data_IF_839831838892
#
_entry.id   IF_839831838892
#
_cell.length_a   1.000
_cell.length_b   1.000
_cell.length_c   1.000
_cell.angle_alpha   90.00
_cell.angle_beta   90.00
_cell.angle_gamma   90.00
#
_symmetry.space_group_name_H-M   'P 1'
#
loop_
_entity.id
_entity.type
_entity.pdbx_description
1 polymer ?
#
# COMPACT_ATOMS: atom_id res chain seq x y z
N UNK A 1 -26.69 -10.73 -20.12
CA UNK A 1 -25.34 -10.30 -18.64
C UNK A 1 -24.16 -10.03 -19.09
N UNK A 2 -23.44 -8.94 -19.09
CA UNK A 2 -21.80 -8.58 -19.33
C UNK A 2 -21.33 -9.86 -18.48
N UNK A 3 -20.42 -10.59 -19.59
CA UNK A 3 -19.08 -11.71 -19.00
C UNK A 3 -18.06 -10.91 -18.42
N UNK A 4 -17.82 -11.15 -16.79
CA UNK A 4 -16.46 -10.51 -16.23
C UNK A 4 -15.59 -11.80 -15.86
N UNK A 5 -14.47 -11.74 -16.23
CA UNK A 5 -13.68 -12.57 -15.36
C UNK A 5 -12.92 -11.81 -14.23
N UNK A 6 -13.30 -12.54 -13.01
CA UNK A 6 -13.12 -12.21 -11.89
C UNK A 6 -11.78 -13.09 -11.64
N UNK A 7 -10.28 -12.37 -11.38
CA UNK A 7 -8.91 -12.84 -11.07
C UNK A 7 -8.66 -13.46 -9.75
N UNK A 8 -9.44 -12.68 -8.79
CA UNK A 8 -8.91 -13.69 -7.40
C UNK A 8 -10.33 -13.53 -6.73
N UNK A 9 -10.16 -14.76 -5.84
CA UNK A 9 -11.71 -15.22 -4.85
C UNK A 9 -12.09 -13.82 -4.51
N UNK A 10 -13.12 -13.40 -4.39
CA UNK A 10 -13.63 -12.17 -3.60
C UNK A 10 -14.60 -12.65 -2.29
N UNK A 11 -14.98 -11.97 -1.28
CA UNK A 11 -15.50 -12.72 -0.53
C UNK A 11 -16.90 -12.50 -0.93
N UNK A 12 -17.61 -13.52 -0.49
CA UNK A 12 -18.89 -14.54 -0.69
C UNK A 12 -19.80 -13.42 -0.86
N UNK A 13 -19.90 -12.30 -0.16
CA UNK A 13 -21.17 -10.86 -0.21
C UNK A 13 -20.96 -10.25 -1.49
N UNK A 14 -19.84 -10.40 -2.07
CA UNK A 14 -19.17 -9.44 -3.39
C UNK A 14 -19.44 -10.67 -4.38
N UNK A 15 -19.20 -12.12 -4.33
CA UNK A 15 -19.26 -12.80 -5.34
C UNK A 15 -20.59 -12.83 -5.60
N UNK A 16 -21.94 -12.79 -4.24
CA UNK A 16 -23.15 -12.50 -4.60
C UNK A 16 -24.05 -11.79 -5.51
N UNK A 17 -22.70 -10.19 -5.02
CA UNK A 17 -23.25 -8.53 -5.74
C UNK A 17 -22.93 -9.38 -7.41
N UNK A 18 -21.79 -9.49 -7.90
CA UNK A 18 -21.02 -9.91 -9.18
C UNK A 18 -22.10 -10.38 -9.73
N UNK A 19 -22.68 -11.82 -9.49
CA UNK A 19 -23.34 -12.89 -10.14
C UNK A 19 -24.73 -12.59 -10.12
N UNK A 20 -25.45 -11.34 -9.49
CA UNK A 20 -26.80 -10.98 -9.61
C UNK A 20 -26.46 -9.53 -10.72
N UNK A 21 -25.29 -9.09 -11.23
CA UNK A 21 -24.91 -7.85 -12.02
C UNK A 21 -24.67 -8.56 -13.21
N UNK A 22 -24.04 -9.23 -13.54
CA UNK A 22 -23.05 -9.91 -14.68
C UNK A 22 -22.78 -11.67 -14.53
N UNK A 23 -22.74 -11.97 -15.70
CA UNK A 23 -22.38 -13.81 -15.91
C UNK A 23 -20.72 -13.75 -16.02
N UNK A 24 -20.53 -13.79 -14.49
CA UNK A 24 -18.70 -13.79 -13.88
C UNK A 24 -18.54 -15.08 -13.84
N UNK A 25 -17.01 -15.47 -14.44
CA UNK A 25 -15.82 -16.02 -14.39
C UNK A 25 -15.11 -16.02 -12.89
N UNK A 26 -15.48 -17.11 -12.07
CA UNK A 26 -14.97 -16.72 -10.92
C UNK A 26 -13.67 -17.78 -10.59
N UNK A 27 -12.52 -16.97 -10.08
CA UNK A 27 -11.28 -17.78 -9.91
C UNK A 27 -11.56 -18.59 -8.58
N UNK A 28 -12.35 -19.63 -8.30
CA UNK A 28 -12.88 -20.71 -7.13
C UNK A 28 -11.95 -20.88 -5.91
N UNK A 29 -10.73 -21.39 -6.77
CA UNK A 29 -9.47 -21.82 -6.45
C UNK A 29 -8.38 -20.91 -5.53
N UNK A 30 -8.39 -19.89 -5.67
CA UNK A 30 -8.09 -18.52 -6.06
C UNK A 30 -6.05 -18.36 -6.65
N UNK A 31 -6.27 -19.14 -7.56
CA UNK A 31 -5.02 -19.50 -7.79
C UNK A 31 -4.15 -18.34 -8.78
N UNK A 32 -3.11 -17.73 -8.20
CA UNK A 32 -2.51 -16.70 -9.22
C UNK A 32 -2.20 -16.76 -10.50
N UNK A 33 -3.13 -16.31 -11.27
CA UNK A 33 -2.97 -16.01 -12.85
C UNK A 33 -1.71 -15.40 -13.04
N UNK A 34 -1.06 -16.16 -13.81
CA UNK A 34 0.18 -15.81 -14.93
C UNK A 34 -0.41 -14.94 -16.05
N UNK A 35 0.31 -13.73 -16.64
CA UNK A 35 0.12 -12.87 -18.03
C UNK A 35 -0.77 -13.97 -19.06
N UNK A 36 -0.34 -15.24 -19.10
CA UNK A 36 -0.79 -15.99 -20.31
C UNK A 36 -2.59 -16.39 -19.95
N UNK A 37 -2.21 -17.07 -18.50
CA UNK A 37 -3.24 -17.39 -17.61
C UNK A 37 -4.90 -16.85 -17.96
N UNK A 38 -4.36 -14.99 -17.74
CA UNK A 38 -5.39 -13.60 -17.78
C UNK A 38 -5.83 -13.91 -19.01
N UNK A 39 -4.97 -13.98 -20.26
CA UNK A 39 -5.40 -13.86 -21.69
C UNK A 39 -6.12 -14.62 -22.45
N UNK A 40 -6.11 -15.97 -21.20
CA UNK A 40 -6.81 -17.24 -21.98
C UNK A 40 -8.20 -17.40 -21.30
N UNK A 41 -8.54 -16.78 -19.81
CA UNK A 41 -9.69 -16.76 -19.02
C UNK A 41 -10.36 -15.45 -20.04
N UNK A 42 -9.89 -14.25 -20.07
CA UNK A 42 -10.60 -13.32 -20.95
C UNK A 42 -11.26 -13.22 -21.91
N UNK A 43 -10.95 -14.53 -22.69
CA UNK A 43 -11.78 -15.10 -24.28
C UNK A 43 -12.85 -14.88 -23.69
N UNK A 44 -13.71 -14.12 -24.57
CA UNK A 44 -15.15 -14.00 -24.52
C UNK A 44 -15.86 -13.16 -23.24
N UNK A 45 -14.85 -12.64 -22.87
CA UNK A 45 -14.90 -11.62 -21.83
C UNK A 45 -15.25 -10.36 -21.95
N UNK A 46 -16.34 -9.30 -21.63
CA UNK A 46 -16.63 -8.18 -22.24
C UNK A 46 -15.59 -7.19 -20.64
N UNK A 47 -15.03 -7.57 -20.13
CA UNK A 47 -14.36 -7.12 -18.88
C UNK A 47 -13.84 -7.91 -18.07
N UNK A 48 -12.72 -7.40 -17.29
CA UNK A 48 -11.66 -7.92 -16.21
C UNK A 48 -11.97 -7.03 -14.60
N UNK A 49 -12.15 -8.11 -13.88
CA UNK A 49 -12.14 -7.73 -12.16
C UNK A 49 -10.46 -7.80 -11.80
N UNK A 50 -9.29 -7.30 -12.09
CA UNK A 50 -8.32 -7.72 -11.30
C UNK A 50 -7.95 -7.13 -10.38
N UNK A 51 -6.87 -7.72 -9.96
CA UNK A 51 -6.26 -6.85 -8.59
C UNK A 51 -4.60 -6.62 -8.59
N UNK A 52 -3.82 -6.28 -7.78
CA UNK A 52 -2.48 -5.90 -7.65
C UNK A 52 -1.92 -6.98 -7.91
N UNK A 53 -1.94 -8.37 -7.58
CA UNK A 53 -1.23 -8.97 -7.99
C UNK A 53 -1.30 -9.87 -9.55
N UNK A 54 -2.30 -9.33 -10.51
CA UNK A 54 -1.77 -9.71 -11.83
C UNK A 54 -0.82 -8.25 -12.35
N UNK A 55 -0.10 -9.02 -13.34
CA UNK A 55 0.57 -7.90 -14.01
C UNK A 55 0.38 -7.79 -15.31
N UNK A 56 -0.55 -6.66 -15.65
CA UNK A 56 -1.37 -6.18 -16.72
C UNK A 56 -0.24 -5.38 -17.37
N UNK A 57 0.67 -5.25 -18.24
CA UNK A 57 1.91 -4.72 -19.08
C UNK A 57 1.37 -4.26 -20.35
N UNK A 58 2.13 -3.65 -21.10
CA UNK A 58 2.23 -3.40 -22.55
C UNK A 58 1.79 -4.86 -23.11
N UNK A 59 2.12 -5.97 -23.07
CA UNK A 59 2.41 -7.15 -23.97
C UNK A 59 1.00 -7.56 -23.34
N UNK A 60 0.98 -7.95 -22.58
CA UNK A 60 -0.39 -8.52 -21.65
C UNK A 60 -1.54 -7.52 -22.21
N UNK A 61 -1.75 -6.35 -22.18
CA UNK A 61 -2.93 -5.55 -22.55
C UNK A 61 -3.14 -5.72 -24.21
N UNK A 62 -2.08 -5.84 -24.74
CA UNK A 62 -1.85 -5.99 -26.24
C UNK A 62 -2.51 -7.24 -26.57
N UNK A 63 -2.67 -8.42 -26.00
CA UNK A 63 -3.14 -9.59 -26.46
C UNK A 63 -4.81 -9.93 -25.83
N UNK A 64 -4.97 -9.42 -25.07
CA UNK A 64 -6.64 -9.20 -24.63
C UNK A 64 -6.91 -9.55 -25.43
N UNK A 65 -8.24 -9.89 -25.83
CA UNK A 65 -9.35 -9.78 -26.60
C UNK A 65 -9.96 -8.70 -26.42
N UNK A 66 -10.49 -8.22 -27.87
CA UNK A 66 -10.49 -6.96 -28.62
C UNK A 66 -12.53 -7.02 -27.48
N UNK A 67 -12.65 -8.30 -27.04
CA UNK A 67 -14.18 -7.80 -26.20
C UNK A 67 -13.88 -7.01 -25.10
N UNK A 68 -12.64 -7.40 -24.23
CA UNK A 68 -12.27 -6.43 -23.55
C UNK A 68 -12.70 -4.93 -23.33
N UNK A 69 -13.34 -4.43 -22.63
CA UNK A 69 -13.46 -2.83 -22.76
C UNK A 69 -12.92 -2.16 -21.31
N UNK A 70 -13.11 -3.05 -20.37
CA UNK A 70 -12.84 -2.32 -19.23
C UNK A 70 -11.89 -3.40 -18.07
N UNK A 71 -10.75 -2.94 -17.34
CA UNK A 71 -10.18 -3.18 -16.14
C UNK A 71 -10.54 -2.82 -14.93
N UNK A 72 -11.22 -3.63 -14.07
CA UNK A 72 -11.58 -2.82 -12.80
C UNK A 72 -10.27 -3.08 -11.66
N UNK A 73 -9.74 -2.44 -11.25
CA UNK A 73 -8.32 -3.03 -10.46
C UNK A 73 -8.82 -2.89 -9.29
N UNK A 74 -9.19 -4.07 -8.30
CA UNK A 74 -9.39 -4.09 -6.65
C UNK A 74 -8.10 -4.04 -6.13
N UNK A 75 -7.49 -2.83 -5.84
CA UNK A 75 -6.54 -1.94 -5.46
C UNK A 75 -6.97 0.00 -5.83
N UNK A 76 -5.96 0.53 -4.74
CA UNK A 76 -5.85 2.23 -5.50
C UNK A 76 -4.99 2.03 -6.12
N UNK A 77 -3.53 1.67 -5.66
CA UNK A 77 -2.47 1.33 -6.71
C UNK A 77 -3.20 0.74 -8.35
N UNK A 78 -2.32 0.81 -8.62
CA UNK A 78 -2.81 0.88 -10.67
C UNK A 78 -1.05 0.52 -11.34
N UNK A 79 0.32 0.70 -10.24
CA UNK A 79 1.10 0.01 -11.24
C UNK A 79 1.09 -1.41 -12.03
N UNK A 80 0.31 -2.34 -11.43
CA UNK A 80 0.65 -3.09 -12.20
C UNK A 80 -0.09 -3.50 -13.49
N UNK A 81 -0.71 -2.30 -13.86
CA UNK A 81 -1.47 -1.96 -15.28
C UNK A 81 -0.91 -1.30 -15.96
N UNK A 82 -0.20 -0.81 -17.43
CA UNK A 82 0.15 -0.37 -18.23
C UNK A 82 -1.26 0.56 -18.73
N UNK A 83 -1.27 1.48 -18.52
CA UNK A 83 -2.62 2.81 -18.75
C UNK A 83 -2.66 3.09 -19.80
N UNK A 84 -0.90 3.80 -20.24
CA UNK A 84 -1.21 3.32 -22.01
C UNK A 84 -1.41 2.87 -23.17
N UNK A 85 -0.84 1.64 -22.58
CA UNK A 85 -1.45 0.92 -23.91
C UNK A 85 -2.71 0.15 -23.63
N UNK A 86 -3.62 0.27 -21.94
CA UNK A 86 -4.81 0.40 -22.26
C UNK A 86 -5.71 1.16 -22.66
N UNK A 87 -5.60 2.75 -22.69
CA UNK A 87 -5.59 3.65 -23.53
C UNK A 87 -5.56 3.76 -25.08
N UNK A 88 -4.50 3.35 -25.79
CA UNK A 88 -4.39 3.01 -26.96
C UNK A 88 -5.60 1.75 -27.37
N UNK A 89 -5.99 1.11 -26.56
CA UNK A 89 -6.63 -0.41 -26.79
C UNK A 89 -8.02 0.05 -26.66
N UNK A 90 -8.47 1.29 -25.99
CA UNK A 90 -9.42 1.74 -25.72
C UNK A 90 -10.03 1.07 -24.42
N UNK A 91 -9.54 0.37 -24.12
CA UNK A 91 -9.88 -0.17 -22.28
C UNK A 91 -9.83 0.59 -21.48
N UNK A 92 -10.76 0.92 -20.83
CA UNK A 92 -10.91 1.99 -19.65
C UNK A 92 -10.55 1.11 -18.02
N UNK A 93 -9.47 1.74 -17.62
CA UNK A 93 -9.09 1.11 -16.54
C UNK A 93 -9.49 1.96 -15.07
N UNK A 94 -9.93 1.46 -14.40
CA UNK A 94 -10.68 1.86 -12.82
C UNK A 94 -9.76 1.80 -11.65
N UNK A 95 -10.04 1.77 -10.59
CA UNK A 95 -9.56 1.47 -9.14
C UNK A 95 -10.61 1.84 -8.54
N UNK A 96 -9.96 1.44 -6.94
CA UNK A 96 -11.28 1.70 -6.20
C UNK A 96 -10.50 2.57 -4.80
N UNK A 97 -10.88 3.81 -5.16
CA UNK A 97 -10.17 4.82 -4.12
C UNK A 97 -10.70 5.05 -3.08
N UNK A 98 -10.81 5.52 -1.34
CA UNK A 98 -11.13 5.83 -0.38
C UNK A 98 -11.54 4.98 0.17
N UNK A 99 -12.00 4.27 -0.15
CA UNK A 99 -12.85 2.98 0.65
C UNK A 99 -12.26 2.18 1.71
N UNK A 100 -10.87 2.03 1.23
CA UNK A 100 -9.61 1.37 2.24
C UNK A 100 -8.58 2.26 3.17
N UNK A 101 -8.96 3.87 3.04
CA UNK A 101 -8.19 4.60 3.41
C UNK A 101 -8.05 4.23 4.57
N UNK A 102 -9.48 4.09 5.67
CA UNK A 102 -9.02 4.01 6.96
C UNK A 102 -8.53 2.74 7.70
N UNK A 103 -8.64 1.65 7.13
CA UNK A 103 -7.87 0.33 7.14
C UNK A 103 -6.59 0.59 7.49
N UNK A 104 -5.98 1.55 5.91
CA UNK A 104 -4.68 1.40 5.84
C UNK A 104 -3.52 2.23 6.51
N UNK A 105 -4.64 3.49 7.09
CA UNK A 105 -4.16 4.48 8.28
C UNK A 105 -3.99 3.19 9.47
N UNK A 106 -4.77 2.49 9.86
CA UNK A 106 -4.37 1.90 10.77
C UNK A 106 -3.75 0.73 11.11
N UNK A 107 -3.09 0.12 9.56
CA UNK A 107 -1.77 -0.41 9.65
C UNK A 107 -0.54 0.59 9.88
N UNK A 108 -1.00 1.70 9.60
CA UNK A 108 0.06 2.74 9.20
C UNK A 108 0.58 2.95 10.55
N UNK A 109 -0.36 2.92 11.79
CA UNK A 109 -0.21 3.44 13.32
C UNK A 109 0.08 1.75 13.78
N UNK A 110 -0.22 0.68 13.37
CA UNK A 110 0.23 -0.85 14.10
C UNK A 110 1.87 -0.53 13.67
N UNK A 111 2.13 -0.39 12.55
CA UNK A 111 3.77 -0.45 11.66
C UNK A 111 4.17 0.86 13.19
N UNK A 112 4.34 1.75 12.96
CA UNK A 112 4.62 2.98 14.07
C UNK A 112 4.91 2.65 15.45
N UNK A 113 3.72 1.75 16.10
CA UNK A 113 3.64 1.47 17.41
C UNK A 113 4.72 0.11 17.29
N UNK A 114 4.87 -0.35 16.09
CA UNK A 114 5.06 -2.02 16.38
C UNK A 114 6.80 -1.97 16.48
N UNK A 115 7.38 -1.00 15.26
CA UNK A 115 9.06 -0.66 15.44
C UNK A 115 8.92 -0.07 16.58
N UNK A 116 8.52 1.03 16.96
CA UNK A 116 9.06 1.90 18.17
C UNK A 116 9.25 0.99 19.52
N UNK A 117 8.17 0.52 19.59
CA UNK A 117 8.14 -0.69 20.49
C UNK A 117 8.10 -1.98 20.72
N UNK A 118 9.22 -2.38 19.67
CA UNK A 118 9.82 -3.83 19.30
C UNK A 118 8.75 -4.93 19.48
N UNK A 119 7.39 -4.65 18.94
CA UNK A 119 6.73 -5.71 19.06
C UNK A 119 7.34 -6.81 18.24
N UNK A 120 8.10 -7.32 17.14
CA UNK A 120 8.13 -8.09 17.10
C UNK A 120 9.11 -9.01 17.74
N UNK A 121 9.95 -7.93 18.32
CA UNK A 121 10.97 -8.88 19.92
C UNK A 121 10.07 -9.50 20.15
N UNK A 122 9.06 -8.53 20.97
CA UNK A 122 7.89 -8.97 22.12
C UNK A 122 7.65 -10.13 22.10
N UNK A 123 6.63 -10.17 20.62
CA UNK A 123 5.92 -11.32 20.42
C UNK A 123 7.03 -12.56 20.40
N UNK A 124 8.37 -12.75 19.84
CA UNK A 124 9.09 -13.73 19.54
C UNK A 124 9.67 -14.09 20.96
N UNK A 125 9.64 -13.38 21.96
CA UNK A 125 10.35 -13.64 23.44
C UNK A 125 9.00 -14.27 23.68
N UNK A 126 7.87 -14.08 23.83
CA UNK A 126 6.53 -14.17 24.85
C UNK A 126 6.35 -15.76 24.47
N UNK A 127 6.51 -15.72 22.91
CA UNK A 127 5.75 -17.55 22.39
C UNK A 127 7.05 -18.23 22.87
N UNK A 128 8.76 -17.96 22.81
CA UNK A 128 9.54 -18.85 23.48
C UNK A 128 9.40 -19.09 24.71
N UNK A 129 8.97 -18.18 25.62
CA UNK A 129 8.79 -18.81 27.13
C UNK A 129 10.28 -18.05 28.31
N UNK A 130 9.94 -18.28 29.29
CA UNK A 130 11.11 -17.99 30.25
C UNK A 130 11.98 -16.88 30.04
N UNK A 131 10.79 -15.71 29.44
CA UNK A 131 11.68 -14.20 29.38
C UNK A 131 11.22 -13.71 30.80
N UNK A 132 12.93 -12.73 31.43
CA UNK A 132 13.14 -12.03 32.64
C UNK A 132 12.56 -11.05 32.45
N UNK A 133 11.60 -10.30 33.37
CA UNK A 133 11.77 -8.53 33.56
C UNK A 133 12.97 -8.43 33.94
N UNK A 134 12.80 -7.11 33.22
CA UNK A 134 14.15 -6.26 33.67
C UNK A 134 13.71 -4.90 33.42
N UNK A 135 14.64 -3.56 34.36
CA UNK A 135 14.74 -2.81 33.74
C UNK A 135 15.08 -2.26 32.35
N UNK A 136 15.55 -2.21 31.75
CA UNK A 136 16.08 -2.68 30.58
C UNK A 136 16.12 -3.77 28.92
N UNK A 137 14.30 -4.09 29.73
CA UNK A 137 14.79 -5.22 29.03
C UNK A 137 13.63 -4.78 27.66
N UNK A 138 13.97 -4.84 26.41
CA UNK A 138 13.02 -5.04 25.63
C UNK A 138 12.63 -3.26 25.63
N UNK A 139 13.81 -2.35 25.67
CA UNK A 139 13.81 -0.77 26.10
C UNK A 139 13.18 -0.03 24.14
N UNK A 140 12.20 0.42 24.06
CA UNK A 140 11.31 0.67 22.93
C UNK A 140 11.61 2.82 23.03
N UNK A 141 11.17 3.38 21.71
CA UNK A 141 10.59 4.80 22.19
C UNK A 141 9.53 4.90 22.46
N UNK A 142 8.83 6.15 23.22
CA UNK A 142 7.84 6.70 23.61
C UNK A 142 7.40 7.23 22.00
N UNK A 143 6.28 7.53 21.65
CA UNK A 143 5.59 8.30 20.69
C UNK A 143 5.39 9.84 21.10
N UNK A 144 4.70 10.18 22.31
CA UNK A 144 4.68 11.42 23.00
C UNK A 144 5.59 12.88 22.94
N UNK A 145 5.26 13.26 22.40
CA UNK A 145 6.40 14.54 22.00
C UNK A 145 7.00 14.04 20.89
N UNK A 146 7.80 12.92 20.33
CA UNK A 146 8.34 12.72 18.57
C UNK A 146 7.67 13.54 17.61
N UNK A 147 8.58 13.84 16.56
CA UNK A 147 7.79 14.34 15.20
C UNK A 147 7.81 13.17 14.70
N UNK A 148 6.72 13.04 13.67
CA UNK A 148 6.03 12.37 12.59
C UNK A 148 6.56 13.15 11.40
N UNK A 149 7.41 12.77 10.30
CA UNK A 149 7.47 12.73 9.56
C UNK A 149 6.24 12.02 8.33
N UNK A 150 5.48 12.66 7.30
CA UNK A 150 4.63 12.09 6.87
C UNK A 150 4.47 12.79 5.32
N UNK A 151 5.87 11.09 4.38
CA UNK A 151 6.17 11.36 3.24
C UNK A 151 4.83 11.25 2.41
N UNK A 152 4.24 12.10 1.71
CA UNK A 152 2.69 11.97 0.82
C UNK A 152 1.53 11.94 1.77
N UNK A 153 1.23 13.54 2.74
CA UNK A 153 0.08 13.30 3.39
C UNK A 153 -1.04 13.65 2.47
N UNK A 154 -1.16 12.43 1.59
CA UNK A 154 -2.39 12.15 0.48
C UNK A 154 -3.90 12.12 1.92
N UNK A 155 -5.01 11.24 1.31
CA UNK A 155 -6.22 10.68 1.85
C UNK A 155 -5.59 9.75 3.46
N UNK A 156 -4.38 8.65 2.91
CA UNK A 156 -3.88 8.05 3.98
C UNK A 156 -2.75 8.83 5.02
N UNK A 157 -2.20 9.54 4.46
CA UNK A 157 -1.55 10.25 5.21
C UNK A 157 -1.90 11.32 6.15
N UNK A 158 -3.31 11.78 5.59
CA UNK A 158 -3.93 12.90 7.04
C UNK A 158 -4.88 11.88 8.08
N UNK A 159 -5.09 10.88 7.49
CA UNK A 159 -5.45 9.74 8.55
C UNK A 159 -4.51 9.57 9.43
N UNK A 160 -3.19 8.93 8.76
CA UNK A 160 -2.36 8.83 10.20
C UNK A 160 -1.61 9.87 10.86
N UNK A 161 -2.07 11.03 9.84
CA UNK A 161 -1.74 12.11 10.93
C UNK A 161 -2.55 12.33 11.88
N UNK A 162 -3.58 12.41 11.80
CA UNK A 162 -4.97 13.03 12.58
C UNK A 162 -4.45 11.62 14.03
N UNK A 163 -4.78 10.55 13.69
CA UNK A 163 -4.18 9.66 14.89
C UNK A 163 -3.27 9.73 15.34
N UNK A 164 -1.98 9.72 14.65
CA UNK A 164 -0.52 10.14 15.06
C UNK A 164 -0.26 10.82 16.24
N UNK A 165 -1.27 12.25 15.70
CA UNK A 165 -1.54 13.48 16.53
C UNK A 165 -1.99 13.63 17.90
N UNK A 166 -3.12 12.34 17.84
CA UNK A 166 -3.83 12.50 19.05
C UNK A 166 -2.92 11.16 19.71
N UNK A 167 -2.14 10.33 19.93
CA UNK A 167 -0.83 10.06 20.81
C UNK A 167 -0.02 10.83 20.83
N UNK A 168 -0.24 11.92 20.50
CA UNK A 168 0.87 13.43 21.30
C UNK A 168 2.28 13.31 20.12
N UNK A 169 1.96 13.08 19.04
CA UNK A 169 2.80 13.36 17.91
C UNK A 169 3.17 15.00 17.55
N UNK A 170 4.35 15.40 17.12
CA UNK A 170 4.18 16.52 16.42
C UNK A 170 4.12 16.48 15.03
N UNK A 171 3.32 16.57 13.94
CA UNK A 171 3.11 16.16 12.78
C UNK A 171 4.24 17.38 11.86
N UNK A 172 4.99 16.32 10.87
CA UNK A 172 5.42 17.35 9.65
C UNK A 172 5.25 16.08 9.02
N UNK A 173 5.12 17.08 7.50
CA UNK A 173 5.24 16.37 6.16
C UNK A 173 5.47 17.14 5.35
N UNK A 174 5.66 16.48 4.00
CA UNK A 174 5.92 16.75 2.66
C UNK A 174 5.15 16.27 1.59
N UNK A 175 4.74 17.11 0.42
CA UNK A 175 4.08 17.05 -0.30
C UNK A 175 4.79 17.73 -1.66
N UNK A 176 4.31 17.80 -3.03
CA UNK A 176 4.90 18.40 -4.49
C UNK A 176 3.83 19.43 -4.21
N UNK A 177 3.26 20.11 -3.35
CA UNK A 177 2.64 21.05 -3.02
C UNK A 177 1.78 21.35 -1.61
N UNK A 178 2.43 22.11 -0.66
CA UNK A 178 1.59 22.48 0.32
C UNK A 178 -0.14 22.40 0.51
N UNK A 179 -0.62 21.79 1.34
CA UNK A 179 -1.87 21.20 1.64
C UNK A 179 -2.60 22.63 1.59
N UNK A 180 -3.97 22.91 2.16
CA UNK A 180 -4.33 23.76 2.49
C UNK A 180 -4.41 23.80 3.84
N UNK A 181 -4.54 24.76 4.60
CA UNK A 181 -4.86 25.31 6.35
C UNK A 181 -5.83 23.61 7.24
N UNK A 182 -6.78 23.95 6.24
CA UNK A 182 -8.03 22.53 6.91
C UNK A 182 -7.44 21.14 6.83
N UNK A 183 -6.38 20.77 5.59
CA UNK A 183 -5.86 20.16 5.62
C UNK A 183 -4.52 19.78 6.04
N UNK A 184 -4.01 20.70 6.43
CA UNK A 184 -2.64 20.69 7.33
C UNK A 184 -2.90 20.06 8.73
N UNK A 185 -4.26 20.75 9.35
CA UNK A 185 -4.29 20.55 10.80
C UNK A 185 -3.53 20.90 11.72
N UNK A 186 -2.48 22.12 11.42
CA UNK A 186 -1.34 22.29 12.04
C UNK A 186 -0.06 21.85 11.46
N UNK A 187 -0.10 20.72 10.94
CA UNK A 187 1.22 20.33 10.72
C UNK A 187 2.06 21.29 9.76
N UNK A 188 3.06 20.81 10.27
CA UNK A 188 4.26 21.58 9.12
C UNK A 188 4.62 21.01 8.05
N UNK A 189 4.75 22.08 7.10
CA UNK A 189 5.04 21.54 6.07
C UNK A 189 6.77 21.86 5.79
N UNK A 190 7.12 20.45 4.93
CA UNK A 190 8.64 20.79 4.49
C UNK A 190 8.32 20.93 2.79
N UNK A 191 9.18 21.77 1.90
CA UNK A 191 9.28 22.16 0.91
C UNK A 191 10.27 20.97 0.41
N UNK A 192 11.22 20.43 1.19
CA UNK A 192 12.18 19.19 0.36
C UNK A 192 12.21 18.52 1.03
N UNK A 193 12.99 16.96 0.82
CA UNK A 193 12.43 15.68 1.38
C UNK A 193 13.94 16.25 2.92
N UNK A 194 15.09 16.72 2.18
CA UNK A 194 15.82 17.06 3.44
C UNK A 194 15.48 17.27 4.82
N UNK A 195 14.98 18.64 4.59
CA UNK A 195 13.88 19.55 5.90
C UNK A 195 13.14 18.11 6.15
N UNK A 196 12.47 17.40 5.43
CA UNK A 196 11.74 16.78 6.71
C UNK A 196 11.90 15.45 7.00
N UNK A 197 13.32 14.94 6.50
CA UNK A 197 14.28 13.87 7.04
C UNK A 197 14.59 14.05 8.08
N UNK A 198 15.32 15.57 8.01
CA UNK A 198 16.00 16.33 9.20
C UNK A 198 15.73 15.98 10.68
N UNK A 199 14.45 16.08 10.80
CA UNK A 199 13.16 16.39 11.42
C UNK A 199 12.65 15.30 11.83
N UNK A 200 12.35 14.45 11.16
CA UNK A 200 11.57 12.70 11.48
C UNK A 200 12.42 11.72 12.70
N UNK A 201 11.96 11.86 13.85
CA UNK A 201 11.82 10.79 14.58
C UNK A 201 11.41 9.42 14.31
N UNK A 202 10.47 9.62 13.23
CA UNK A 202 9.72 8.58 12.89
C UNK A 202 9.15 9.21 11.59
N UNK A 203 9.46 8.00 10.81
CA UNK A 203 8.79 8.65 8.65
C UNK A 203 7.88 7.24 8.60
N UNK A 204 6.87 7.97 8.14
CA UNK A 204 5.58 7.29 7.87
C UNK A 204 5.62 7.73 5.98
N UNK A 205 6.00 6.65 5.23
CA UNK A 205 5.86 6.61 3.59
C UNK A 205 4.74 6.58 3.53
N UNK A 206 3.94 7.36 2.70
CA UNK A 206 2.00 6.93 1.99
C UNK A 206 2.46 7.83 0.75
N UNK A 207 2.87 8.43 -0.35
CA UNK A 207 3.64 8.84 -1.35
C UNK A 207 3.03 7.63 -2.40
N UNK A 208 2.81 7.72 -3.58
CA UNK A 208 2.83 6.71 -4.78
C UNK A 208 3.99 6.60 -5.25
N UNK A 209 4.40 5.17 -5.53
CA UNK A 209 5.26 5.05 -6.08
C UNK A 209 5.23 5.05 -7.78
N UNK A 210 6.54 6.40 -7.88
CA UNK A 210 6.32 6.81 -9.52
C UNK A 210 8.34 6.69 -9.98
N UNK A 211 8.36 7.30 -10.84
CA UNK A 211 9.70 6.94 -11.15
C UNK A 211 10.76 8.58 -9.87
N UNK A 212 9.39 9.16 -9.94
CA UNK A 212 10.33 10.35 -9.24
C UNK A 212 10.49 9.81 -7.38
N UNK A 213 9.45 9.03 -7.37
CA UNK A 213 9.54 8.77 -5.76
C UNK A 213 10.25 7.02 -5.59
N UNK A 214 10.67 6.54 -6.67
CA UNK A 214 11.60 5.43 -6.74
C UNK A 214 12.90 5.62 -6.22
N UNK A 215 13.09 4.34 -5.11
CA UNK A 215 14.21 4.57 -4.30
C UNK A 215 14.48 6.37 -3.49
N UNK A 216 13.66 6.81 -3.48
CA UNK A 216 13.87 8.04 -2.27
C UNK A 216 14.33 7.42 -1.29
N UNK A 217 14.18 6.69 -0.31
CA UNK A 217 14.67 6.24 0.88
C UNK A 217 16.12 5.54 0.01
N UNK A 218 17.11 5.81 0.18
CA UNK A 218 18.71 5.10 -0.69
C UNK A 218 19.49 5.51 0.16
N UNK A 219 20.66 5.13 0.32
CA UNK A 219 21.78 5.38 0.62
C UNK A 219 22.60 6.90 0.87
N UNK A 220 22.11 7.96 0.61
CA UNK A 220 22.26 9.20 0.82
C UNK A 220 20.94 9.92 1.86
N UNK A 221 19.74 9.33 1.25
CA UNK A 221 18.63 10.06 1.91
C UNK A 221 18.37 9.58 3.22
N UNK A 222 18.63 8.61 3.74
CA UNK A 222 19.14 7.98 4.81
C UNK A 222 20.02 8.18 6.28
N UNK A 223 21.07 9.42 5.24
CA UNK A 223 22.13 9.84 6.25
C UNK A 223 21.11 11.07 6.46
N UNK A 224 20.10 11.64 6.05
CA UNK A 224 19.41 12.92 7.08
C UNK A 224 18.62 12.62 7.89
N UNK A 225 18.20 11.80 8.07
CA UNK A 225 17.49 11.00 9.26
C UNK A 225 18.36 11.45 10.66
N UNK A 226 17.88 12.10 12.05
CA UNK A 226 17.72 11.51 13.23
C UNK A 226 19.01 10.30 13.39
N UNK A 227 20.00 10.54 14.20
CA UNK A 227 20.56 8.60 14.51
C UNK A 227 19.65 8.44 15.43
N UNK A 228 18.70 7.25 15.16
CA UNK A 228 17.97 6.08 15.19
C UNK A 228 16.56 6.27 15.73
N UNK A 229 16.71 7.05 13.76
CA UNK A 229 14.77 7.50 14.00
C UNK A 229 14.04 5.72 13.45
N UNK A 230 13.25 5.77 12.68
CA UNK A 230 11.94 4.65 12.61
C UNK A 230 11.49 4.87 10.84
N UNK A 231 11.28 4.14 10.62
CA UNK A 231 10.69 4.37 9.18
C UNK A 231 9.76 3.62 8.84
N UNK A 232 8.58 3.81 8.49
CA UNK A 232 7.88 2.86 8.41
C UNK A 232 6.83 2.92 6.73
N UNK A 233 6.71 1.96 5.73
CA UNK A 233 6.12 2.09 4.76
C UNK A 233 4.77 1.22 4.85
N UNK A 234 3.99 2.22 4.30
CA UNK A 234 2.33 1.50 3.89
C UNK A 234 1.80 1.34 2.63
N UNK A 235 2.68 2.46 1.82
CA UNK A 235 2.46 2.74 0.23
C UNK A 235 2.99 1.75 -1.00
N UNK A 236 4.46 1.93 -1.08
CA UNK A 236 5.15 0.98 -1.58
C UNK A 236 6.34 0.11 -1.75
N UNK A 237 6.97 -0.66 -1.82
CA UNK A 237 8.10 -0.88 -1.45
C UNK A 237 9.31 -0.36 -2.59
N UNK A 238 8.86 -0.01 -4.06
CA UNK A 238 9.88 0.64 -5.05
C UNK A 238 10.22 1.96 -4.16
N UNK A 239 9.57 2.65 -3.26
CA UNK A 239 10.03 3.91 -2.60
C UNK A 239 11.54 3.76 -1.53
N UNK A 240 11.80 2.53 -1.08
CA UNK A 240 12.94 2.39 -0.61
C UNK A 240 14.15 1.55 -1.35
N UNK A 241 15.09 1.75 -1.29
CA UNK A 241 16.18 1.09 -1.60
C UNK A 241 16.59 -0.30 -0.12
N UNK A 242 16.07 -1.11 -0.67
CA UNK A 242 16.24 -2.42 0.70
C UNK A 242 17.65 -2.72 1.08
N UNK A 243 18.66 -2.42 0.33
CA UNK A 243 20.13 -2.63 0.73
C UNK A 243 20.52 -1.42 1.23
N UNK A 244 20.07 -0.33 0.84
CA UNK A 244 20.85 1.16 1.55
C UNK A 244 19.64 1.00 3.26
N UNK A 245 18.81 0.58 3.11
CA UNK A 245 17.70 0.93 4.27
C UNK A 245 18.02 -0.47 5.34
N UNK A 246 18.35 -1.48 4.65
CA UNK A 246 19.13 -2.80 5.47
C UNK A 246 20.54 -2.29 6.34
N UNK A 247 21.63 -1.92 5.36
CA UNK A 247 22.69 -1.76 5.66
C UNK A 247 22.79 -0.29 7.51
N UNK A 248 21.66 0.42 6.65
CA UNK A 248 20.80 1.88 7.70
C UNK A 248 21.14 1.19 8.88
N UNK A 249 20.12 -0.03 9.13
CA UNK A 249 19.99 -0.64 10.39
C UNK A 249 20.93 -1.32 11.00
N UNK A 250 21.24 -1.99 10.50
CA UNK A 250 22.83 -2.70 10.85
C UNK A 250 23.81 -1.89 11.28
N UNK A 251 23.80 -0.76 10.89
CA UNK A 251 24.63 0.25 11.58
C UNK A 251 24.07 1.09 12.18
N UNK A 252 22.86 0.87 12.64
CA UNK A 252 22.26 1.18 13.83
C UNK A 252 21.69 3.02 13.57
N UNK A 253 22.10 3.85 12.57
CA UNK A 253 21.91 4.50 11.72
C UNK A 253 20.02 4.66 12.30
N UNK A 254 18.97 3.93 11.13
CA UNK A 254 18.15 3.60 11.68
C UNK A 254 17.95 2.27 13.21
N UNK A 255 16.84 2.66 13.48
CA UNK A 255 16.72 1.89 14.81
C UNK A 255 15.55 0.84 14.57
N UNK A 256 14.93 1.05 13.83
CA UNK A 256 13.84 -0.01 13.44
C UNK A 256 12.87 -0.02 12.40
N UNK A 257 12.15 -0.81 11.59
CA UNK A 257 11.42 -0.28 10.90
C UNK A 257 10.33 -0.95 11.00
N UNK A 258 8.80 -0.20 10.18
CA UNK A 258 7.37 -1.26 10.05
C UNK A 258 7.40 -1.23 8.83
N UNK A 259 7.06 -2.23 7.77
CA UNK A 259 6.95 -2.26 6.50
C UNK A 259 5.57 -3.17 6.51
N UNK A 260 4.72 -2.97 5.60
CA UNK A 260 3.76 -3.59 5.12
C UNK A 260 4.08 -4.11 3.59
N UNK A 261 4.84 -3.54 3.18
CA UNK A 261 4.57 -3.32 1.60
C UNK A 261 6.26 -3.62 0.79
N UNK A 262 6.72 -4.17 0.36
CA UNK A 262 8.23 -4.49 -0.25
C UNK A 262 8.24 -4.57 -1.84
N UNK A 263 9.20 -4.63 -1.89
CA UNK A 263 10.22 -4.52 -3.69
C UNK A 263 9.86 -5.82 -3.90
N UNK A 264 9.45 -6.10 -5.34
CA UNK A 264 8.77 -7.78 -5.39
C UNK A 264 8.35 -8.45 -4.69
N UNK A 265 7.09 -7.90 -4.24
CA UNK A 265 6.15 -8.84 -3.41
C UNK A 265 5.84 -10.47 -3.92
N UNK A 266 5.17 -11.09 -3.88
CA UNK A 266 5.37 -11.73 -2.37
C UNK A 266 6.96 -12.01 -1.60
N UNK A 267 8.09 -11.86 -2.43
CA UNK A 267 9.25 -11.84 -2.43
C UNK A 267 10.40 -10.60 -1.61
N UNK A 268 9.74 -11.06 -0.42
CA UNK A 268 10.64 -9.36 0.60
C UNK A 268 12.28 -9.84 0.35
N UNK A 269 12.71 -8.66 0.77
CA UNK A 269 14.47 -9.07 0.58
C UNK A 269 14.73 -9.65 1.71
N UNK A 270 15.33 -11.18 1.90
CA UNK A 270 15.63 -11.90 3.01
C UNK A 270 16.67 -11.10 4.12
N UNK A 271 17.20 -9.67 3.52
CA UNK A 271 17.92 -9.09 4.57
C UNK A 271 16.99 -8.79 5.93
N UNK A 272 15.90 -8.51 5.62
CA UNK A 272 14.96 -8.02 6.86
C UNK A 272 14.77 -9.33 7.65
N UNK A 273 14.84 -10.31 7.26
CA UNK A 273 14.09 -11.49 7.92
C UNK A 273 15.72 -11.57 9.13
N UNK A 274 16.95 -11.22 8.96
CA UNK A 274 17.64 -11.24 10.03
C UNK A 274 17.45 -9.86 10.99
N UNK A 275 16.98 -8.67 10.71
CA UNK A 275 17.04 -7.70 11.69
C UNK A 275 15.65 -7.92 12.46
N UNK A 276 16.06 -8.10 13.94
CA UNK A 276 15.40 -7.65 14.89
C UNK A 276 14.34 -7.11 15.05
N UNK A 277 14.74 -5.54 14.79
CA UNK A 277 14.01 -4.31 14.65
C UNK A 277 13.05 -4.24 13.93
N UNK A 278 12.98 -5.22 12.75
CA UNK A 278 12.01 -5.22 11.39
C UNK A 278 10.54 -5.93 11.94
N UNK A 279 9.99 -4.67 11.96
CA UNK A 279 8.48 -5.26 11.97
C UNK A 279 7.67 -5.33 10.98
N UNK A 280 7.50 -6.50 10.67
CA UNK A 280 6.91 -6.52 9.12
C UNK A 280 5.63 -7.43 9.13
N UNK A 281 4.67 -6.98 7.93
CA UNK A 281 3.36 -7.45 7.99
C UNK A 281 3.40 -8.20 6.25
N UNK A 282 2.52 -8.57 5.89
CA UNK A 282 2.28 -9.22 4.61
C UNK A 282 1.12 -8.90 4.18
N UNK A 283 1.36 -7.05 3.48
CA UNK A 283 0.67 -6.43 2.79
C UNK A 283 -0.69 -6.48 3.60
N UNK A 284 -1.14 -6.07 4.48
CA UNK A 284 -2.29 -6.17 5.49
C UNK A 284 -3.10 -4.93 5.29
N UNK A 285 -2.83 -3.93 4.69
CA UNK A 285 -3.17 -2.28 4.73
C UNK A 285 -4.86 -2.27 4.35
N UNK A 286 -5.11 -3.15 3.55
CA UNK A 286 -6.78 -3.13 3.85
C UNK A 286 -7.54 -4.46 3.86
N UNK A 287 -6.82 -5.18 4.85
CA UNK A 287 -7.22 -6.49 5.48
C UNK A 287 -8.38 -6.51 6.05
N UNK A 288 -9.46 -5.89 5.61
CA UNK A 288 -10.63 -6.15 7.17
C UNK A 288 -11.58 -6.72 6.18
N UNK A 289 -13.21 -7.56 6.70
CA UNK A 289 -13.62 -7.90 6.06
C UNK A 289 -14.53 -6.75 5.30
N UNK A 290 -15.45 -5.53 6.33
CA UNK A 290 -15.65 -4.61 5.49
C UNK A 290 -15.28 -3.53 4.31
N UNK A 291 -13.73 -3.38 4.51
CA UNK A 291 -12.63 -3.11 3.64
C UNK A 291 -12.64 -3.47 2.57
N UNK A 292 -12.56 -4.81 1.97
CA UNK A 292 -12.86 -5.91 0.98
C UNK A 292 -13.66 -5.99 0.37
N UNK A 293 -15.18 -5.75 1.22
CA UNK A 293 -16.30 -6.15 0.78
C UNK A 293 -16.49 -4.67 0.21
N UNK A 294 -16.54 -3.51 0.69
CA UNK A 294 -16.44 -2.20 0.27
C UNK A 294 -15.72 -2.18 -1.08
N UNK A 295 -14.43 -2.49 -1.17
CA UNK A 295 -13.18 -2.28 -2.64
C UNK A 295 -14.00 -3.23 -3.87
N UNK A 296 -14.54 -4.26 -3.36
CA UNK A 296 -14.95 -4.91 -4.09
C UNK A 296 -16.02 -4.68 -5.14
N UNK A 297 -16.98 -4.21 -3.84
CA UNK A 297 -18.38 -3.63 -4.44
C UNK A 297 -18.06 -2.48 -5.39
N UNK A 298 -17.07 -1.71 -4.98
CA UNK A 298 -16.87 -0.49 -5.69
C UNK A 298 -16.31 -1.19 -7.12
N UNK A 299 -15.49 -1.90 -7.26
CA UNK A 299 -14.89 -2.40 -8.52
C UNK A 299 -16.08 -2.77 -9.62
N UNK A 300 -16.98 -3.59 -8.90
CA UNK A 300 -18.33 -4.02 -9.67
C UNK A 300 -19.06 -2.81 -9.98
N UNK A 301 -19.18 -2.05 -9.15
CA UNK A 301 -20.23 -0.53 -9.38
C UNK A 301 -19.23 0.41 -10.62
N UNK A 302 -18.06 0.33 -10.58
CA UNK A 302 -17.02 0.50 -11.79
C UNK A 302 -17.46 -0.16 -13.11
N UNK A 303 -17.22 -1.25 -13.32
CA UNK A 303 -17.56 -2.07 -14.34
C UNK A 303 -19.51 -1.85 -14.67
N UNK A 304 -19.98 -1.34 -13.80
CA UNK A 304 -21.76 -1.95 -14.08
C UNK A 304 -22.01 -0.38 -14.49
N UNK A 305 -21.70 0.73 -13.81
CA UNK A 305 -21.85 2.12 -14.15
C UNK A 305 -21.46 2.06 -15.84
N UNK A 306 -19.81 1.86 -16.07
CA UNK A 306 -19.16 2.00 -17.35
C UNK A 306 -20.11 0.96 -18.46
N UNK A 307 -20.77 -0.40 -18.66
CA UNK A 307 -21.88 -1.02 -19.41
C UNK A 307 -22.73 0.03 -19.43
N UNK A 308 -23.69 0.93 -18.46
CA UNK A 308 -24.40 1.30 -18.49
C UNK A 308 -24.80 2.52 -19.22
N UNK A 309 -23.74 3.31 -18.99
CA UNK A 309 -23.75 4.47 -19.53
C UNK A 309 -22.59 5.01 -20.33
N UNK A 310 -21.36 4.30 -20.49
CA UNK A 310 -20.09 4.34 -20.97
C UNK A 310 -18.88 5.34 -19.97
N UNK A 311 -19.09 5.53 -19.04
CA UNK A 311 -18.46 6.43 -18.11
C UNK A 311 -18.29 5.86 -16.46
N UNK A 312 -16.79 5.72 -16.16
CA UNK A 312 -16.52 4.86 -15.13
C UNK A 312 -16.66 5.96 -13.44
N UNK A 313 -16.82 5.78 -12.70
CA UNK A 313 -17.02 6.35 -11.18
C UNK A 313 -15.11 6.77 -10.80
N UNK A 314 -14.52 5.65 -11.24
CA UNK A 314 -13.05 6.07 -10.57
C UNK A 314 -12.07 5.82 -12.09
N UNK A 315 -12.24 5.68 -12.76
CA UNK A 315 -11.27 6.42 -13.89
C UNK A 315 -9.73 6.85 -13.73
N UNK A 316 -8.78 6.24 -13.96
CA UNK A 316 -7.39 6.22 -14.35
C UNK A 316 -6.86 6.53 -15.19
N UNK A 317 -7.02 6.19 -16.36
CA UNK A 317 -6.99 6.64 -18.20
C UNK A 317 -7.15 7.24 -18.85
#
# INVERSE_FOLDING_TARGET
>A
MKKILITRKLIKESEDKASKTFSPIFNSNDELYSQSKVIEMSQGCDGILSSLTEKMDKETINKLPDTVKIISNFAVGFGNIDLEAAKKRGIAVTNTPEVLSDATAEIGILLILGACRRAAEGIESAREGGWKWSADYLIGKQLTGTRLGVLGMGRIGQKIARIAKSLGMIIHYHNRSKLSEEKEQGAIYHDNLKSLFSVSDVLSICCPATKETENMINKETVEYFPKGAVITNVARGDIVDDDALIDALNRRKIYAVGLDVYKNEPNLNPGYLKIKSAFILPHLGSATKDTRIAMANLAIDNIDEFFKTGNCINKVN
#
